data_IF_015042117446
#
_entry.id   IF_015042117446
#
_cell.length_a   1.000
_cell.length_b   1.000
_cell.length_c   1.000
_cell.angle_alpha   90.00
_cell.angle_beta   90.00
_cell.angle_gamma   90.00
#
_symmetry.space_group_name_H-M   'P 1'
#
loop_
_entity.id
_entity.type
_entity.pdbx_description
1 polymer ?
#
# COMPACT_ATOMS: atom_id res chain seq x y z
N UNK A 1 -11.86 46.73 -13.96
CA UNK A 1 -10.93 45.64 -13.98
C UNK A 1 -11.47 44.45 -13.29
N UNK A 2 -11.42 43.24 -13.99
CA UNK A 2 -12.14 42.21 -13.70
C UNK A 2 -11.11 41.36 -12.40
N UNK A 3 -11.78 40.87 -11.10
CA UNK A 3 -11.48 40.46 -10.30
C UNK A 3 -10.48 39.37 -10.04
N UNK A 4 -10.41 38.54 -11.50
CA UNK A 4 -9.37 37.24 -12.42
C UNK A 4 -8.21 37.81 -12.08
N UNK A 5 -8.19 39.60 -12.50
CA UNK A 5 -6.68 40.21 -12.95
C UNK A 5 -5.75 40.56 -11.20
N UNK A 6 -6.60 40.87 -10.26
CA UNK A 6 -6.45 40.33 -9.06
C UNK A 6 -5.69 39.23 -8.16
N UNK A 7 -5.84 38.20 -8.62
CA UNK A 7 -5.40 37.05 -8.65
C UNK A 7 -3.43 36.56 -8.95
N UNK A 8 -3.29 36.97 -9.79
CA UNK A 8 -2.31 37.52 -10.96
C UNK A 8 -0.89 37.91 -10.17
N UNK A 9 -1.07 37.95 -9.00
CA UNK A 9 -0.01 38.41 -8.22
C UNK A 9 0.55 37.58 -6.73
N UNK A 10 0.66 36.18 -6.61
CA UNK A 10 1.25 35.67 -5.84
C UNK A 10 2.08 34.68 -5.44
N UNK A 11 2.28 34.00 -6.54
CA UNK A 11 3.24 32.86 -6.94
C UNK A 11 3.95 32.88 -7.65
N UNK A 12 5.09 32.61 -7.51
CA UNK A 12 6.34 32.32 -8.79
C UNK A 12 5.96 32.05 -10.04
N UNK A 13 6.67 32.34 -11.01
CA UNK A 13 6.22 31.53 -11.86
C UNK A 13 6.48 29.84 -12.24
N UNK A 14 5.77 29.03 -12.97
CA UNK A 14 5.45 28.07 -12.74
C UNK A 14 6.75 27.45 -13.34
N UNK A 15 7.85 26.85 -12.76
CA UNK A 15 9.47 26.02 -13.18
C UNK A 15 9.05 25.11 -14.56
N UNK A 16 9.80 25.33 -14.89
CA UNK A 16 10.32 25.00 -16.61
C UNK A 16 10.71 23.13 -16.13
N UNK A 17 11.84 23.19 -15.01
CA UNK A 17 11.98 21.91 -14.65
C UNK A 17 12.17 21.74 -13.21
N UNK A 18 12.56 20.50 -12.76
CA UNK A 18 12.77 20.06 -11.22
C UNK A 18 14.19 20.44 -10.39
N UNK A 19 15.10 20.91 -11.15
CA UNK A 19 16.32 22.28 -10.99
C UNK A 19 15.23 23.26 -10.33
N UNK A 20 14.90 23.93 -11.46
CA UNK A 20 14.09 25.50 -11.23
C UNK A 20 13.36 25.09 -10.06
N UNK A 21 12.55 24.25 -9.95
CA UNK A 21 11.41 23.82 -8.74
C UNK A 21 12.31 24.10 -7.11
N UNK A 22 13.06 23.28 -7.29
CA UNK A 22 14.25 23.23 -6.24
C UNK A 22 14.72 24.88 -5.85
N UNK A 23 15.49 25.37 -6.97
CA UNK A 23 15.89 26.61 -6.66
C UNK A 23 15.08 27.85 -6.51
N UNK A 24 13.38 27.67 -6.78
CA UNK A 24 12.24 28.22 -6.50
C UNK A 24 12.14 28.35 -4.88
N UNK A 25 12.29 26.90 -4.29
CA UNK A 25 11.60 26.41 -3.24
C UNK A 25 12.65 27.18 -2.56
N UNK A 26 13.76 26.71 -2.52
CA UNK A 26 14.96 27.63 -1.57
C UNK A 26 15.19 28.97 -1.51
N UNK A 27 14.24 29.60 -1.73
CA UNK A 27 14.58 30.84 -1.82
C UNK A 27 13.41 31.65 -0.47
N UNK A 28 14.06 32.49 0.11
CA UNK A 28 13.17 32.55 1.24
C UNK A 28 12.26 33.22 0.96
N UNK A 29 12.11 34.18 0.19
CA UNK A 29 10.62 34.76 -0.11
C UNK A 29 9.28 33.56 -0.69
N UNK A 30 9.90 32.36 -0.66
CA UNK A 30 8.73 31.41 -1.06
C UNK A 30 8.60 30.52 -0.19
N UNK A 31 9.28 30.73 0.81
CA UNK A 31 9.09 29.57 2.63
C UNK A 31 7.46 29.38 2.87
N UNK A 32 6.66 29.94 2.26
CA UNK A 32 5.62 29.80 2.00
C UNK A 32 4.95 28.43 1.57
N UNK A 33 5.94 28.05 0.63
CA UNK A 33 6.10 26.61 0.00
C UNK A 33 6.53 25.52 0.34
N UNK A 34 7.48 26.05 0.89
CA UNK A 34 7.93 24.83 1.39
C UNK A 34 8.55 24.47 3.27
N UNK A 35 7.98 25.55 4.05
CA UNK A 35 7.95 25.38 5.09
C UNK A 35 6.29 24.86 5.88
N UNK A 36 6.40 24.45 7.24
CA UNK A 36 5.50 23.48 7.55
C UNK A 36 4.46 24.53 8.30
N UNK A 37 3.22 24.52 8.85
CA UNK A 37 2.26 25.49 8.94
C UNK A 37 2.28 25.66 10.93
N UNK A 38 3.07 24.67 11.39
CA UNK A 38 3.72 24.73 12.75
C UNK A 38 3.96 26.05 13.52
N UNK A 39 3.72 26.20 14.65
CA UNK A 39 4.88 27.39 15.41
C UNK A 39 5.63 27.10 16.63
N UNK A 40 7.00 27.27 16.32
CA UNK A 40 7.72 27.59 15.11
C UNK A 40 7.52 26.96 13.73
N UNK A 41 7.51 27.21 12.81
CA UNK A 41 7.66 26.50 11.45
C UNK A 41 9.06 25.81 11.26
N UNK A 42 8.84 24.78 10.14
CA UNK A 42 10.00 23.72 10.20
C UNK A 42 10.21 23.84 9.05
N UNK A 43 11.44 23.29 7.95
CA UNK A 43 11.69 23.07 7.04
C UNK A 43 10.79 21.56 6.51
N UNK A 44 9.53 22.01 5.65
CA UNK A 44 8.82 20.76 4.95
C UNK A 44 9.58 20.36 3.93
N UNK A 45 10.00 20.99 2.50
CA UNK A 45 10.91 20.70 1.41
C UNK A 45 12.23 20.46 1.94
N UNK A 46 13.11 19.72 2.21
CA UNK A 46 14.16 18.82 2.32
C UNK A 46 14.73 18.56 0.63
N UNK A 47 15.67 20.11 0.82
CA UNK A 47 16.88 20.79 0.11
C UNK A 47 17.91 19.26 -0.04
N UNK A 48 18.05 19.17 1.19
CA UNK A 48 19.60 18.64 1.64
C UNK A 48 19.60 16.71 1.42
N UNK A 49 18.19 17.06 1.05
CA UNK A 49 17.86 14.73 0.91
C UNK A 49 17.45 14.78 -0.58
N UNK A 50 18.92 14.65 -1.38
CA UNK A 50 18.59 14.84 -2.84
C UNK A 50 17.89 13.51 -3.32
N UNK A 51 16.89 13.69 -4.16
CA UNK A 51 16.24 12.59 -4.74
C UNK A 51 17.15 12.44 -5.85
N UNK A 52 17.91 11.02 -6.10
CA UNK A 52 18.65 10.91 -7.56
C UNK A 52 18.60 9.39 -7.64
N UNK A 53 18.75 9.75 -9.04
CA UNK A 53 18.96 7.83 -9.73
C UNK A 53 19.66 8.41 -10.79
N UNK A 54 20.88 7.36 -10.88
CA UNK A 54 21.71 7.42 -12.16
C UNK A 54 22.55 8.50 -11.94
N UNK A 55 22.68 9.96 -11.04
CA UNK A 55 23.12 11.10 -11.16
C UNK A 55 22.18 12.29 -11.51
N UNK A 56 21.29 11.90 -11.53
CA UNK A 56 20.37 12.74 -12.27
C UNK A 56 18.96 13.01 -11.03
N UNK A 57 18.58 14.37 -11.21
CA UNK A 57 17.74 14.22 -10.31
C UNK A 57 16.62 14.61 -10.71
N UNK A 58 15.88 13.48 -9.83
CA UNK A 58 14.34 12.66 -10.50
C UNK A 58 12.96 13.66 -9.87
N UNK A 59 13.07 14.09 -9.00
CA UNK A 59 12.20 14.52 -7.91
C UNK A 59 12.76 15.40 -6.55
N UNK A 60 11.85 15.95 -6.03
CA UNK A 60 12.15 16.62 -4.66
C UNK A 60 11.26 15.93 -3.99
N UNK A 61 11.75 15.81 -2.24
CA UNK A 61 11.61 15.30 -1.14
C UNK A 61 10.59 16.44 -0.04
N UNK A 62 9.46 15.86 0.57
CA UNK A 62 8.66 16.63 1.43
C UNK A 62 9.14 15.71 2.48
N UNK A 63 9.16 16.00 4.15
CA UNK A 63 9.27 15.44 5.14
C UNK A 63 9.00 16.69 6.38
N UNK A 64 8.56 16.32 7.19
CA UNK A 64 8.96 17.55 8.29
C UNK A 64 9.50 16.74 9.80
N UNK A 65 10.91 16.56 9.94
CA UNK A 65 12.23 16.12 10.48
C UNK A 65 11.96 16.50 11.95
N UNK A 66 11.37 17.50 12.06
CA UNK A 66 11.08 17.98 13.80
C UNK A 66 9.61 17.49 14.20
N UNK A 67 8.89 17.19 13.17
CA UNK A 67 7.91 16.17 13.93
C UNK A 67 8.65 14.62 14.12
N UNK A 68 9.10 14.15 12.90
CA UNK A 68 9.80 13.22 12.93
C UNK A 68 10.54 12.80 14.80
N UNK A 69 11.78 14.07 14.77
CA UNK A 69 12.51 13.92 16.08
C UNK A 69 11.41 13.57 17.43
N UNK A 70 10.27 15.15 17.18
CA UNK A 70 9.08 15.18 18.48
C UNK A 70 8.56 13.76 18.65
N UNK A 71 8.47 13.05 17.79
CA UNK A 71 7.44 11.48 17.98
C UNK A 71 8.43 10.76 17.46
N UNK A 72 9.87 10.38 18.12
CA UNK A 72 10.98 9.80 17.71
C UNK A 72 10.51 8.65 18.93
N UNK A 73 10.16 8.29 19.95
CA UNK A 73 9.83 7.08 20.90
C UNK A 73 8.82 6.47 20.05
N UNK A 74 7.38 7.33 19.77
CA UNK A 74 6.47 6.43 19.06
C UNK A 74 6.83 5.40 17.66
N UNK A 75 7.83 6.59 16.89
CA UNK A 75 7.86 5.78 16.08
C UNK A 75 9.09 4.48 15.67
N UNK A 76 9.75 4.40 17.01
CA UNK A 76 10.41 3.08 17.52
C UNK A 76 9.40 1.55 17.75
N UNK A 77 7.86 2.29 18.24
CA UNK A 77 7.19 1.19 18.08
C UNK A 77 6.47 0.78 17.04
N UNK A 78 6.65 1.59 15.99
CA UNK A 78 6.07 1.09 14.89
C UNK A 78 6.04 -0.29 14.05
N UNK A 79 5.04 -1.31 13.63
CA UNK A 79 5.65 -2.26 13.58
C UNK A 79 5.04 -2.18 12.23
N UNK A 80 4.27 -1.75 11.54
CA UNK A 80 2.99 -1.85 10.10
C UNK A 80 3.90 -0.15 9.46
N UNK A 81 3.99 -0.28 8.16
CA UNK A 81 4.36 0.77 7.44
C UNK A 81 4.09 0.66 6.13
N UNK A 82 3.43 1.39 4.97
CA UNK A 82 3.35 1.60 3.40
C UNK A 82 3.96 2.22 2.76
N UNK A 83 4.04 1.57 1.42
CA UNK A 83 4.27 2.96 0.19
C UNK A 83 3.42 2.51 -0.95
N UNK A 84 3.20 3.85 -1.35
CA UNK A 84 2.29 3.31 -2.40
C UNK A 84 1.83 4.92 -3.08
N UNK A 85 2.30 5.18 -4.45
CA UNK A 85 1.99 6.27 -5.12
C UNK A 85 0.97 6.75 -5.97
N UNK A 86 0.58 7.70 -6.10
CA UNK A 86 -0.57 8.34 -7.11
C UNK A 86 -0.11 9.45 -8.02
N UNK A 87 -0.61 9.30 -8.94
CA UNK A 87 -0.73 9.81 -10.26
C UNK A 87 -1.50 10.73 -10.84
N UNK A 88 -2.75 11.12 -10.04
CA UNK A 88 -3.70 11.69 -10.41
C UNK A 88 -3.57 13.57 -9.75
N UNK A 89 -3.18 13.47 -8.69
CA UNK A 89 -2.66 14.51 -8.11
C UNK A 89 -1.38 15.40 -8.51
N UNK A 90 -0.57 14.94 -9.22
CA UNK A 90 0.69 14.87 -9.52
C UNK A 90 0.56 16.73 -10.65
N UNK A 91 1.10 17.72 -10.47
CA UNK A 91 1.20 18.59 -11.24
C UNK A 91 2.09 18.57 -12.77
N UNK A 92 0.91 18.95 -13.62
CA UNK A 92 2.56 18.46 -15.19
C UNK A 92 3.11 19.40 -15.49
N UNK A 93 3.04 20.69 -13.83
CA UNK A 93 4.16 21.68 -14.32
C UNK A 93 5.68 21.37 -13.27
N UNK A 94 6.76 21.20 -13.32
CA UNK A 94 7.76 21.32 -14.54
C UNK A 94 7.40 20.06 -15.48
N UNK A 95 7.22 19.97 -16.33
CA UNK A 95 7.06 18.74 -17.84
C UNK A 95 7.79 17.45 -17.59
N UNK A 96 8.64 17.39 -16.90
CA UNK A 96 9.19 16.48 -16.33
C UNK A 96 7.94 15.53 -15.41
N UNK A 97 7.45 16.09 -14.50
CA UNK A 97 6.49 15.37 -13.36
C UNK A 97 4.95 15.03 -14.25
N UNK A 98 4.67 14.99 -15.77
CA UNK A 98 3.73 14.73 -16.32
C UNK A 98 3.21 13.30 -16.32
N UNK A 99 4.67 12.40 -16.43
CA UNK A 99 4.42 10.90 -16.48
C UNK A 99 5.05 10.81 -14.63
N UNK A 100 4.93 11.52 -13.96
CA UNK A 100 5.40 11.66 -12.46
C UNK A 100 4.24 10.78 -11.31
N UNK A 101 4.78 11.00 -10.20
CA UNK A 101 4.50 10.26 -9.66
C UNK A 101 4.44 10.81 -7.81
N UNK A 102 3.27 11.25 -7.19
CA UNK A 102 3.60 11.83 -5.58
C UNK A 102 3.49 10.27 -4.73
N UNK A 103 4.46 9.38 -4.19
CA UNK A 103 4.82 8.38 -3.23
C UNK A 103 5.07 9.22 -2.11
N UNK A 104 4.41 8.14 -0.94
CA UNK A 104 4.59 8.48 0.31
C UNK A 104 4.63 7.02 0.79
N UNK A 105 5.97 6.93 1.78
CA UNK A 105 5.65 6.48 2.72
C UNK A 105 5.04 6.53 3.93
N UNK A 106 4.21 5.96 4.66
CA UNK A 106 3.71 6.04 5.80
C UNK A 106 3.46 5.01 6.85
N UNK A 107 3.53 5.32 8.40
CA UNK A 107 3.51 4.90 9.55
C UNK A 107 2.13 4.52 9.51
N UNK A 108 2.29 3.31 10.29
CA UNK A 108 0.62 3.14 10.95
C UNK A 108 0.80 2.95 12.41
N UNK A 109 0.19 3.84 13.08
CA UNK A 109 0.60 3.93 14.88
C UNK A 109 -0.83 4.27 15.61
N UNK A 110 -1.44 3.08 16.28
CA UNK A 110 -2.66 2.77 16.97
C UNK A 110 -3.88 3.02 15.80
N UNK A 111 -3.42 1.77 14.84
CA UNK A 111 -4.60 2.00 13.82
C UNK A 111 -5.08 3.23 12.97
N UNK A 112 -4.05 4.03 12.62
CA UNK A 112 -4.48 5.13 12.24
C UNK A 112 -2.25 5.44 11.60
N UNK A 113 -3.09 5.81 9.81
CA UNK A 113 -1.89 5.79 9.00
C UNK A 113 -1.66 7.75 8.73
N UNK A 114 0.00 7.55 8.84
CA UNK A 114 0.59 8.90 8.76
C UNK A 114 1.83 8.94 7.98
N UNK A 115 1.59 9.57 7.00
CA UNK A 115 2.34 9.99 5.75
C UNK A 115 3.57 10.70 6.47
N UNK A 116 5.00 10.07 6.50
CA UNK A 116 5.96 10.57 6.86
C UNK A 116 6.98 11.84 6.13
N UNK A 117 7.35 10.66 4.72
CA UNK A 117 8.05 11.22 3.44
C UNK A 117 6.82 10.84 2.39
N UNK A 118 7.45 12.28 1.78
CA UNK A 118 7.06 12.53 0.40
C UNK A 118 7.83 12.64 -0.59
N UNK A 119 7.79 12.58 -1.32
CA UNK A 119 8.45 12.33 -2.98
C UNK A 119 7.38 12.74 -4.30
N UNK A 120 8.00 13.69 -4.73
CA UNK A 120 7.33 14.34 -5.81
C UNK A 120 8.38 14.01 -7.01
N UNK A 121 8.28 12.85 -7.77
CA UNK A 121 9.20 11.91 -8.91
C UNK A 121 8.89 12.47 -10.17
N UNK A 122 9.23 12.60 -11.17
CA UNK A 122 9.20 12.69 -12.81
C UNK A 122 9.32 10.68 -13.07
N UNK A 123 9.41 10.05 -12.41
CA UNK A 123 9.82 8.81 -12.82
C UNK A 123 9.10 7.89 -11.63
N UNK A 124 9.26 6.30 -12.28
CA UNK A 124 8.40 5.21 -11.58
C UNK A 124 9.63 3.89 -11.82
N UNK A 125 10.63 4.18 -11.15
CA UNK A 125 11.57 3.15 -12.06
C UNK A 125 12.03 1.74 -10.38
N UNK A 126 12.52 0.84 -10.54
CA UNK A 126 12.90 0.09 -9.27
C UNK A 126 14.09 1.09 -8.56
N UNK A 127 14.61 1.65 -9.42
CA UNK A 127 16.10 2.31 -9.18
C UNK A 127 15.46 3.95 -8.24
N UNK A 128 14.04 4.64 -8.90
CA UNK A 128 13.61 5.41 -7.67
C UNK A 128 13.14 4.75 -6.64
N UNK A 129 12.39 3.79 -6.80
CA UNK A 129 11.88 3.13 -5.33
C UNK A 129 13.20 2.94 -3.91
N UNK A 130 14.23 2.72 -4.70
CA UNK A 130 15.63 2.27 -3.85
C UNK A 130 15.77 3.59 -3.57
N UNK A 131 16.24 4.93 -4.39
CA UNK A 131 16.73 6.24 -3.79
C UNK A 131 15.78 6.59 -2.95
N UNK A 132 14.16 6.56 -2.57
CA UNK A 132 13.15 7.09 -2.29
C UNK A 132 13.18 6.49 -0.34
N UNK A 133 13.43 5.18 -0.70
CA UNK A 133 13.75 4.17 0.87
C UNK A 133 15.02 4.13 1.21
N UNK A 134 16.03 4.39 0.76
CA UNK A 134 17.29 5.28 1.12
C UNK A 134 16.66 5.95 1.88
N UNK A 135 16.66 6.98 1.75
CA UNK A 135 16.08 8.94 2.35
C UNK A 135 14.83 8.31 3.20
N UNK A 136 14.04 7.27 3.15
CA UNK A 136 13.07 7.25 4.12
C UNK A 136 14.43 6.18 5.42
N UNK A 137 14.65 5.69 4.91
CA UNK A 137 15.92 4.86 6.26
C UNK A 137 16.99 5.78 7.14
N UNK A 138 17.69 6.69 5.91
CA UNK A 138 18.15 7.77 6.77
C UNK A 138 17.18 8.75 7.34
N UNK A 139 15.68 9.38 7.23
CA UNK A 139 15.03 10.20 8.49
C UNK A 139 14.36 9.67 9.07
N UNK A 140 13.74 8.42 9.12
CA UNK A 140 13.17 7.59 9.60
C UNK A 140 13.35 6.71 11.10
N UNK A 141 13.59 6.88 12.30
CA UNK A 141 14.31 6.13 13.48
C UNK A 141 12.70 4.78 13.35
N UNK A 142 12.45 3.76 12.66
CA UNK A 142 12.01 2.95 13.01
C UNK A 142 12.73 1.70 13.18
N UNK A 143 12.49 1.01 13.91
CA UNK A 143 12.77 -0.43 14.36
C UNK A 143 12.58 -1.51 12.78
N UNK A 144 13.39 -1.57 12.16
CA UNK A 144 13.54 -1.86 11.15
C UNK A 144 13.39 -3.98 10.83
N UNK A 145 13.90 -3.98 11.86
CA UNK A 145 14.09 -5.63 12.26
C UNK A 145 12.69 -6.18 12.94
N UNK A 146 11.99 -5.25 13.09
CA UNK A 146 10.07 -5.67 13.07
C UNK A 146 9.11 -4.78 12.79
N UNK A 147 9.82 -4.27 11.39
CA UNK A 147 8.47 -3.36 10.73
C UNK A 147 8.17 -4.23 9.50
N UNK A 148 6.98 -4.35 9.33
CA UNK A 148 6.12 -4.71 8.11
C UNK A 148 5.62 -3.85 6.97
N UNK A 149 6.65 -3.80 5.83
CA UNK A 149 5.77 -2.88 4.76
C UNK A 149 5.17 -3.38 3.90
N UNK A 150 3.76 -3.04 4.25
CA UNK A 150 2.47 -3.21 2.46
C UNK A 150 3.11 -2.49 1.80
N UNK A 151 2.80 -3.07 0.83
CA UNK A 151 2.21 -2.71 -0.38
C UNK A 151 1.93 -3.38 -2.01
N UNK A 152 1.08 -2.65 -2.83
CA UNK A 152 1.26 -3.71 -4.29
C UNK A 152 2.23 -4.66 -4.97
N UNK A 153 1.71 -5.56 -5.54
CA UNK A 153 2.79 -6.63 -6.04
C UNK A 153 3.43 -5.95 -7.16
N UNK A 154 3.91 -4.57 -7.07
CA UNK A 154 4.56 -4.08 -8.34
C UNK A 154 6.32 -4.96 -7.85
N UNK A 155 6.90 -5.62 -8.89
CA UNK A 155 8.24 -6.09 -8.88
C UNK A 155 9.12 -5.32 -8.63
N UNK A 156 9.20 -4.15 -9.22
CA UNK A 156 10.59 -2.85 -9.02
C UNK A 156 10.35 -2.44 -7.36
N UNK A 157 9.22 -2.42 -7.11
CA UNK A 157 8.78 -2.02 -5.96
C UNK A 157 9.56 -3.06 -4.25
N UNK A 158 8.48 -4.24 -4.85
CA UNK A 158 9.23 -5.47 -4.22
C UNK A 158 10.84 -5.80 -4.02
N UNK A 159 11.28 -6.21 -4.80
CA UNK A 159 13.05 -5.73 -5.22
C UNK A 159 13.39 -4.75 -4.58
N UNK A 160 12.98 -3.27 -4.58
CA UNK A 160 13.30 -1.81 -3.86
C UNK A 160 13.55 -2.42 -2.03
N UNK A 161 12.52 -2.78 -1.59
CA UNK A 161 11.75 -2.95 -0.55
C UNK A 161 13.04 -3.69 0.21
N UNK A 162 13.11 -4.98 -0.70
CA UNK A 162 13.99 -6.39 -0.10
C UNK A 162 15.47 -5.71 -0.34
N UNK A 163 15.95 -4.99 -1.24
CA UNK A 163 17.24 -4.63 -1.22
C UNK A 163 17.90 -3.11 0.21
N UNK A 164 16.81 -2.75 -0.05
CA UNK A 164 16.99 -1.37 1.18
C UNK A 164 16.75 -1.70 2.46
N UNK A 165 15.54 -2.73 2.42
CA UNK A 165 15.36 -3.10 4.22
C UNK A 165 15.37 -4.41 4.66
N UNK A 166 16.15 -5.44 3.71
CA UNK A 166 16.12 -6.83 4.31
C UNK A 166 16.25 -7.40 5.37
N UNK A 167 16.06 -6.54 6.34
CA UNK A 167 15.44 -7.00 7.60
C UNK A 167 13.87 -6.32 8.14
N UNK A 168 13.67 -6.49 7.26
CA UNK A 168 11.98 -5.53 7.09
C UNK A 168 11.39 -6.96 6.67
N UNK A 169 10.54 -6.77 7.01
CA UNK A 169 9.38 -7.83 5.99
C UNK A 169 8.47 -6.83 5.03
N UNK A 170 8.39 -7.66 3.81
CA UNK A 170 8.16 -7.53 2.88
C UNK A 170 6.02 -8.24 3.08
N UNK A 171 5.26 -6.88 3.01
CA UNK A 171 3.90 -7.96 2.81
C UNK A 171 2.89 -7.35 1.54
N UNK A 172 2.26 -8.35 0.70
CA UNK A 172 1.55 -7.97 0.12
C UNK A 172 0.45 -7.38 0.69
N UNK A 173 -0.50 -6.89 -0.55
CA UNK A 173 -1.89 -6.31 0.23
C UNK A 173 -2.89 -7.76 -0.46
N UNK A 174 -3.13 -8.23 0.92
CA UNK A 174 -4.19 -9.17 0.76
C UNK A 174 -5.37 -8.89 -0.56
N UNK A 175 -6.01 -7.57 -0.48
CA UNK A 175 -6.79 -7.10 -1.65
C UNK A 175 -6.48 -6.86 -3.10
N UNK A 176 -5.28 -6.60 -2.68
CA UNK A 176 -4.65 -6.67 -4.78
C UNK A 176 -4.33 -7.73 -4.86
N UNK A 177 -4.04 -9.21 -3.94
CA UNK A 177 -3.70 -10.24 -4.54
C UNK A 177 -5.34 -10.40 -4.69
N UNK A 178 -6.17 -10.78 -4.25
CA UNK A 178 -7.70 -10.73 -4.90
C UNK A 178 -7.87 -10.28 -5.90
N UNK A 179 -8.12 -9.00 -5.84
CA UNK A 179 -8.64 -8.65 -7.05
C UNK A 179 -7.75 -8.78 -8.31
N UNK A 180 -6.11 -8.87 -8.24
CA UNK A 180 -5.47 -9.38 -9.40
C UNK A 180 -5.95 -10.75 -9.80
N UNK A 181 -6.39 -11.86 -8.62
CA UNK A 181 -6.70 -13.32 -9.06
C UNK A 181 -7.92 -12.78 -10.14
N UNK A 182 -9.44 -12.40 -9.33
CA UNK A 182 -10.50 -12.25 -10.21
C UNK A 182 -10.64 -11.78 -11.62
N UNK A 183 -9.72 -10.27 -11.60
CA UNK A 183 -9.17 -9.77 -13.13
C UNK A 183 -8.30 -10.86 -13.52
N UNK A 184 -7.31 -11.79 -13.48
CA UNK A 184 -7.58 -13.02 -14.53
C UNK A 184 -8.36 -13.59 -14.40
N UNK A 185 -9.05 -13.85 -14.02
CA UNK A 185 -10.12 -15.18 -13.94
C UNK A 185 -10.88 -14.20 -15.62
N UNK A 186 -11.37 -12.93 -15.16
CA UNK A 186 -12.65 -12.51 -16.02
C UNK A 186 -11.72 -11.88 -17.39
N UNK A 187 -10.55 -12.35 -17.90
CA UNK A 187 -9.96 -12.39 -19.16
C UNK A 187 -10.51 -13.47 -19.92
N UNK A 188 -11.28 -12.44 -21.06
CA UNK A 188 -11.66 -13.69 -21.85
C UNK A 188 -10.92 -14.83 -22.91
N UNK A 189 -9.53 -14.22 -22.80
CA UNK A 189 -8.80 -15.51 -23.31
C UNK A 189 -8.83 -16.87 -22.01
N UNK A 190 -9.04 -16.62 -20.49
CA UNK A 190 -8.78 -17.71 -19.74
C UNK A 190 -9.74 -18.49 -19.63
N UNK A 191 -11.24 -18.20 -20.40
CA UNK A 191 -12.01 -18.78 -19.71
C UNK A 191 -13.00 -19.68 -19.04
N UNK A 192 -12.38 -19.63 -17.93
CA UNK A 192 -12.64 -19.66 -16.52
C UNK A 192 -13.64 -19.26 -15.86
N UNK A 193 -14.06 -17.72 -16.08
CA UNK A 193 -14.69 -16.95 -15.22
C UNK A 193 -16.12 -17.78 -15.40
N UNK A 194 -16.76 -18.06 -16.01
CA UNK A 194 -18.11 -18.30 -16.38
C UNK A 194 -18.23 -20.12 -15.32
N UNK A 195 -17.26 -20.56 -15.61
CA UNK A 195 -17.16 -21.65 -14.75
C UNK A 195 -17.41 -21.16 -13.35
N UNK A 196 -16.99 -20.60 -12.50
CA UNK A 196 -17.48 -19.72 -11.46
C UNK A 196 -18.91 -19.19 -11.24
N UNK A 197 -19.30 -19.17 -12.41
CA UNK A 197 -20.96 -18.36 -11.92
C UNK A 197 -21.89 -19.35 -11.86
N UNK A 198 -21.25 -20.70 -12.55
CA UNK A 198 -22.18 -21.69 -13.07
C UNK A 198 -21.90 -23.34 -12.25
N UNK A 199 -21.08 -23.30 -11.54
CA UNK A 199 -20.89 -24.24 -11.07
C UNK A 199 -20.17 -24.22 -9.53
N UNK A 200 -20.81 -24.42 -8.18
CA UNK A 200 -20.25 -24.22 -7.07
C UNK A 200 -19.28 -24.93 -6.45
N UNK A 201 -18.31 -25.75 -7.26
CA UNK A 201 -17.50 -26.72 -6.98
C UNK A 201 -15.99 -25.67 -7.04
N UNK A 202 -16.57 -24.97 -8.19
CA UNK A 202 -15.35 -24.19 -8.71
C UNK A 202 -15.66 -22.64 -8.37
N UNK A 203 -16.63 -22.01 -7.96
CA UNK A 203 -16.71 -21.32 -6.75
C UNK A 203 -16.70 -21.46 -5.07
N UNK A 204 -16.10 -22.30 -4.72
CA UNK A 204 -15.57 -22.76 -4.17
C UNK A 204 -13.92 -23.20 -3.91
N UNK A 205 -13.45 -23.64 -5.44
CA UNK A 205 -12.08 -23.24 -5.05
C UNK A 205 -11.62 -22.20 -5.52
N UNK A 206 -12.08 -20.79 -6.08
CA UNK A 206 -11.75 -19.85 -5.82
C UNK A 206 -11.58 -19.16 -4.67
N UNK A 207 -12.56 -18.90 -3.78
CA UNK A 207 -12.85 -18.62 -2.34
C UNK A 207 -11.45 -19.89 -1.87
N UNK A 208 -11.33 -20.67 -1.68
CA UNK A 208 -10.27 -21.07 -1.12
C UNK A 208 -9.10 -20.81 -1.35
N UNK A 209 -8.77 -20.79 -2.85
CA UNK A 209 -7.76 -19.34 -3.45
C UNK A 209 -7.38 -18.34 -2.51
N UNK A 210 -8.51 -17.34 -2.81
CA UNK A 210 -8.05 -16.05 -1.75
C UNK A 210 -7.94 -15.80 -0.59
N UNK A 211 -8.21 -17.29 -0.19
CA UNK A 211 -7.95 -17.84 1.54
C UNK A 211 -6.46 -17.62 1.75
N UNK A 212 -5.84 -18.47 0.77
CA UNK A 212 -4.01 -18.95 0.63
C UNK A 212 -3.55 -17.91 1.67
N UNK A 213 -3.40 -16.76 1.03
CA UNK A 213 -2.68 -15.79 1.97
C UNK A 213 -2.86 -16.00 3.33
N UNK A 214 -3.66 -16.34 4.17
CA UNK A 214 -4.34 -16.78 5.76
C UNK A 214 -3.29 -17.56 6.34
N UNK A 215 -2.67 -18.62 5.21
CA UNK A 215 -1.55 -19.50 5.70
C UNK A 215 0.00 -18.92 6.11
N UNK A 216 0.40 -19.20 6.75
CA UNK A 216 2.01 -19.31 6.86
C UNK A 216 2.60 -19.55 5.47
N UNK A 217 3.78 -18.55 5.73
CA UNK A 217 4.61 -19.24 4.00
C UNK A 217 5.42 -20.29 3.87
N UNK A 218 6.37 -20.67 5.33
CA UNK A 218 6.97 -21.41 6.14
C UNK A 218 6.15 -22.11 7.79
N UNK A 219 6.64 -22.81 8.00
CA UNK A 219 6.50 -23.88 8.64
C UNK A 219 6.85 -22.89 10.11
N UNK A 220 6.06 -22.84 11.10
CA UNK A 220 6.28 -22.13 12.19
C UNK A 220 6.18 -22.97 13.66
N UNK A 221 6.71 -22.01 14.79
CA UNK A 221 6.41 -23.10 15.95
C UNK A 221 5.74 -23.53 16.40
N UNK A 222 4.12 -22.44 16.24
CA UNK A 222 2.64 -22.33 16.43
C UNK A 222 1.84 -23.94 15.44
N UNK A 223 2.61 -23.43 14.57
CA UNK A 223 1.13 -24.68 13.44
C UNK A 223 2.54 -25.34 12.60
N UNK A 224 2.24 -26.61 12.34
CA UNK A 224 2.46 -27.60 11.07
C UNK A 224 2.83 -27.23 9.98
N UNK A 225 1.79 -26.62 9.34
CA UNK A 225 1.32 -26.44 7.93
C UNK A 225 1.82 -25.08 7.33
N UNK A 226 1.50 -25.20 5.84
CA UNK A 226 2.00 -24.02 5.41
C UNK A 226 0.73 -23.43 4.34
N UNK A 227 1.16 -22.52 2.96
CA UNK A 227 0.44 -21.91 2.02
C UNK A 227 0.68 -23.26 0.75
N UNK A 228 1.70 -23.62 0.96
CA UNK A 228 1.98 -24.40 0.03
C UNK A 228 0.81 -26.18 0.28
N UNK A 229 1.12 -26.18 1.65
CA UNK A 229 0.06 -27.55 2.11
C UNK A 229 -1.24 -26.84 1.66
N UNK A 230 -1.85 -25.74 2.14
CA UNK A 230 -3.07 -25.44 1.88
C UNK A 230 -3.41 -25.46 0.41
N UNK A 231 -2.72 -25.21 -0.66
CA UNK A 231 -2.92 -24.99 -2.32
C UNK A 231 -2.79 -26.71 -2.87
N UNK A 232 -2.22 -27.79 -2.13
CA UNK A 232 -2.38 -29.02 -2.01
C UNK A 232 -3.83 -29.45 -1.91
N UNK A 233 -4.30 -28.83 -0.94
CA UNK A 233 -5.49 -29.37 -0.48
C UNK A 233 -6.20 -29.06 -1.43
N UNK A 234 -6.26 -28.06 -2.07
CA UNK A 234 -6.86 -27.11 -3.27
C UNK A 234 -7.47 -28.04 -4.26
N UNK A 235 -6.16 -28.44 -4.35
CA UNK A 235 -5.79 -29.53 -5.75
C UNK A 235 -6.32 -30.77 -5.60
N UNK A 236 -6.00 -31.54 -4.45
CA UNK A 236 -7.22 -32.49 -4.18
C UNK A 236 -8.64 -32.54 -4.15
N UNK A 237 -9.46 -31.33 -3.65
CA UNK A 237 -10.56 -31.27 -4.13
C UNK A 237 -10.89 -31.18 -5.27
N UNK A 238 -10.25 -30.48 -6.00
CA UNK A 238 -10.43 -29.95 -7.54
C UNK A 238 -10.44 -31.48 -8.04
N UNK A 239 -9.24 -32.15 -7.63
CA UNK A 239 -9.55 -33.92 -8.52
C UNK A 239 -10.41 -34.81 -8.32
N UNK A 240 -11.21 -34.08 -7.55
CA UNK A 240 -12.76 -35.14 -7.03
C UNK A 240 -13.35 -34.50 -8.13
N UNK A 241 -12.85 -33.64 -8.97
CA UNK A 241 -13.98 -32.98 -10.11
C UNK A 241 -13.13 -33.25 -11.27
N UNK A 242 -12.88 -34.06 -11.67
CA UNK A 242 -12.21 -34.22 -13.12
C UNK A 242 -12.39 -33.41 -14.50
N UNK A 243 -13.43 -32.98 -14.88
CA UNK A 243 -13.65 -32.02 -15.73
C UNK A 243 -13.82 -30.31 -15.33
N UNK A 244 -13.35 -30.34 -14.05
CA UNK A 244 -13.35 -28.65 -13.64
C UNK A 244 -11.82 -28.69 -13.18
N UNK A 245 -11.41 -29.51 -12.99
CA UNK A 245 -9.77 -29.29 -12.60
C UNK A 245 -9.41 -29.52 -13.80
N UNK A 246 -9.66 -29.95 -15.18
CA UNK A 246 -8.60 -30.08 -16.21
C UNK A 246 -9.39 -28.59 -17.15
N UNK A 247 -10.66 -28.09 -16.73
CA UNK A 247 -11.01 -26.34 -17.25
C UNK A 247 -9.93 -25.66 -16.24
N UNK A 248 -9.72 -26.01 -15.05
CA UNK A 248 -8.77 -25.13 -14.36
C UNK A 248 -7.15 -25.21 -13.75
N UNK A 249 -6.90 -26.39 -14.86
CA UNK A 249 -5.76 -26.79 -14.92
C UNK A 249 -4.27 -25.72 -14.78
N UNK A 250 -4.58 -24.91 -15.77
CA UNK A 250 -3.66 -23.48 -16.44
C UNK A 250 -3.70 -22.58 -15.38
N UNK A 251 -4.90 -22.41 -14.72
CA UNK A 251 -5.28 -21.59 -13.59
C UNK A 251 -4.40 -21.90 -12.40
N UNK A 252 -4.98 -23.20 -11.89
CA UNK A 252 -4.45 -23.76 -10.76
C UNK A 252 -2.41 -24.01 -10.43
N UNK A 253 -2.04 -24.27 -11.71
CA UNK A 253 -0.85 -25.26 -11.87
C UNK A 253 0.31 -23.55 -12.19
N UNK A 254 -0.04 -23.06 -13.63
CA UNK A 254 0.47 -21.68 -14.30
C UNK A 254 0.02 -20.47 -13.45
N UNK A 255 -0.68 -19.95 -13.05
CA UNK A 255 -1.36 -18.96 -12.45
C UNK A 255 -0.93 -18.86 -10.90
N UNK A 256 -1.51 -19.71 -10.33
CA UNK A 256 -1.48 -19.72 -8.52
C UNK A 256 -0.39 -20.50 -8.26
N UNK A 257 0.21 -21.38 -8.42
CA UNK A 257 1.22 -21.97 -7.95
C UNK A 257 2.15 -21.55 -9.03
N UNK A 258 2.90 -21.45 -9.97
CA UNK A 258 4.06 -20.73 -10.86
C UNK A 258 4.37 -19.42 -10.83
N UNK A 259 3.14 -18.91 -10.72
CA UNK A 259 3.25 -16.89 -11.00
C UNK A 259 3.37 -16.29 -9.09
N UNK A 260 2.08 -17.29 -8.54
CA UNK A 260 1.61 -16.62 -7.39
C UNK A 260 2.46 -17.01 -6.03
N UNK A 261 2.44 -18.54 -6.02
CA UNK A 261 3.57 -19.38 -5.02
C UNK A 261 4.64 -18.97 -5.30
N UNK A 262 5.40 -19.15 -6.11
CA UNK A 262 6.73 -19.35 -6.73
C UNK A 262 7.49 -18.14 -6.98
N UNK A 263 6.72 -17.09 -8.49
CA UNK A 263 7.36 -16.08 -8.89
C UNK A 263 7.22 -14.40 -7.52
N UNK A 264 6.10 -14.27 -7.36
CA UNK A 264 5.72 -13.67 -6.43
C UNK A 264 6.35 -14.15 -5.02
N UNK A 265 6.42 -15.15 -4.40
CA UNK A 265 6.74 -16.25 -3.21
C UNK A 265 5.65 -16.38 -2.41
N UNK A 266 5.56 -17.14 -1.84
CA UNK A 266 4.65 -17.32 -0.58
C UNK A 266 5.01 -16.41 0.75
N UNK A 267 6.29 -16.58 0.97
CA UNK A 267 6.64 -14.90 2.19
C UNK A 267 5.94 -13.53 1.55
N UNK A 268 5.99 -13.42 0.31
CA UNK A 268 5.16 -11.73 0.17
C UNK A 268 4.12 -12.00 -0.28
N UNK A 269 3.01 -13.05 0.02
CA UNK A 269 1.63 -13.19 -0.21
C UNK A 269 1.40 -13.39 0.67
N UNK A 270 1.35 -13.93 1.94
CA UNK A 270 1.84 -14.68 3.35
C UNK A 270 1.35 -13.22 4.09
N UNK A 271 -0.25 -13.53 4.78
CA UNK A 271 -0.92 -12.24 5.75
C UNK A 271 -0.79 -13.56 6.82
N UNK A 272 -0.58 -14.25 7.20
CA UNK A 272 -0.33 -14.96 8.17
C UNK A 272 -0.04 -14.04 9.87
N UNK A 273 -0.17 -14.41 10.64
CA UNK A 273 -0.46 -13.43 11.63
C UNK A 273 -0.91 -12.00 12.00
N UNK A 274 -0.96 -11.40 10.94
CA UNK A 274 -1.02 -10.04 10.47
C UNK A 274 -2.01 -9.23 10.59
N UNK A 275 -2.20 -7.87 11.44
CA UNK A 275 -3.45 -7.30 11.84
C UNK A 275 -4.18 -6.79 10.72
N UNK A 276 -2.82 -6.38 10.16
CA UNK A 276 -3.00 -5.16 8.95
C UNK A 276 -2.65 -5.81 7.64
N UNK A 277 -3.70 -6.53 6.74
CA UNK A 277 -3.74 -7.23 5.89
C UNK A 277 -4.25 -6.25 4.58
N UNK A 278 -4.55 -5.42 4.51
CA UNK A 278 -4.94 -4.62 3.26
C UNK A 278 -4.38 -2.86 3.47
N UNK A 279 -3.88 -2.30 2.16
CA UNK A 279 -3.61 -0.61 2.17
C UNK A 279 -4.94 -0.24 2.53
N UNK A 280 -6.02 -0.43 2.54
CA UNK A 280 -7.12 0.68 2.27
C UNK A 280 -6.47 2.24 3.10
N UNK A 281 -5.63 2.09 3.89
CA UNK A 281 -5.42 3.16 4.42
C UNK A 281 -4.82 4.02 3.30
N UNK A 282 -3.75 3.69 2.28
CA UNK A 282 -2.99 4.67 1.66
C UNK A 282 -3.92 4.90 0.20
N UNK A 283 -4.70 3.99 0.14
CA UNK A 283 -6.02 4.20 -0.97
C UNK A 283 -6.95 5.53 -0.03
N UNK A 284 -7.11 5.15 0.99
CA UNK A 284 -8.45 6.53 1.80
C UNK A 284 -7.32 7.72 1.33
N UNK A 285 -5.75 7.73 2.10
CA UNK A 285 -4.74 8.68 2.07
C UNK A 285 -5.25 9.15 0.49
N UNK A 286 -4.81 8.59 -1.00
CA UNK A 286 -4.88 9.07 -2.47
C UNK A 286 -6.32 9.52 -2.46
N UNK A 287 -7.43 9.46 -1.80
CA UNK A 287 -8.66 9.82 -1.34
C UNK A 287 -8.59 11.41 -1.51
N UNK A 288 -8.13 11.40 0.21
CA UNK A 288 -8.01 12.86 0.47
C UNK A 288 -7.60 13.90 -0.81
N UNK A 289 -6.30 13.74 -0.84
CA UNK A 289 -5.60 13.63 -1.78
C UNK A 289 -6.20 14.65 -3.13
N UNK A 290 -7.01 13.56 -3.64
CA UNK A 290 -7.97 13.88 -4.61
C UNK A 290 -9.10 15.14 -4.36
N UNK A 291 -9.78 14.75 -3.21
CA UNK A 291 -10.55 15.36 -2.78
C UNK A 291 -9.88 16.70 -2.87
N UNK A 292 -9.46 16.80 -2.21
CA UNK A 292 -8.56 18.42 -1.01
C UNK A 292 -8.02 18.69 -2.51
N UNK A 293 -7.00 18.34 -3.14
CA UNK A 293 -6.23 18.98 -4.16
C UNK A 293 -6.76 18.94 -5.87
N UNK A 294 -7.62 18.08 -6.19
CA UNK A 294 -8.16 18.29 -7.74
C UNK A 294 -7.05 16.84 -8.44
N UNK A 295 -8.02 17.11 -9.57
CA UNK A 295 -6.94 16.17 -10.41
C UNK A 295 -5.38 17.15 -11.23
N UNK A 296 -4.47 17.13 -10.94
CA UNK A 296 -3.41 17.81 -12.09
C UNK A 296 -3.72 19.47 -11.74
N UNK A 297 -3.14 19.93 -10.27
CA UNK A 297 -3.33 20.71 -9.64
C UNK A 297 -2.20 21.99 -10.63
N UNK A 298 -2.11 23.45 -10.12
CA UNK A 298 -0.93 23.75 -10.52
C UNK A 298 0.13 23.66 -9.38
N UNK A 299 1.69 23.35 -9.70
CA UNK A 299 2.51 23.20 -8.75
C UNK A 299 2.38 23.81 -7.43
N UNK A 300 2.17 25.65 -7.51
CA UNK A 300 2.04 26.18 -6.25
C UNK A 300 0.55 25.92 -5.14
N UNK A 301 -0.43 25.52 -5.87
CA UNK A 301 -1.53 25.30 -5.73
C UNK A 301 -1.51 23.54 -4.64
N UNK A 302 -0.63 22.71 -5.18
CA UNK A 302 -0.32 21.87 -4.67
C UNK A 302 0.04 21.61 -3.84
N UNK A 303 1.64 21.96 -3.93
CA UNK A 303 2.47 22.73 -2.60
C UNK A 303 1.47 23.44 -1.03
N UNK A 304 0.56 23.75 -1.35
CA UNK A 304 0.07 24.87 -0.14
C UNK A 304 -0.89 24.16 0.37
N UNK A 305 -1.63 22.85 -0.55
CA UNK A 305 -2.64 21.87 -0.07
C UNK A 305 -1.53 21.06 0.45
N UNK A 306 -0.14 20.22 -0.36
CA UNK A 306 0.45 19.59 0.30
C UNK A 306 0.63 19.86 2.21
N UNK A 307 0.89 21.29 2.29
CA UNK A 307 1.37 21.60 3.44
C UNK A 307 -0.36 21.71 4.31
N UNK A 308 -1.47 21.74 4.18
CA UNK A 308 -2.63 21.64 4.67
C UNK A 308 -2.50 20.67 5.35
N UNK A 309 -2.41 19.34 4.26
CA UNK A 309 -2.45 18.15 4.58
C UNK A 309 -1.41 17.54 5.80
N UNK A 310 0.03 17.98 5.49
CA UNK A 310 1.17 17.49 6.66
C UNK A 310 0.29 18.02 8.07
N UNK A 311 0.51 19.29 8.12
CA UNK A 311 -0.11 20.00 8.92
C UNK A 311 -2.01 19.00 9.52
N UNK A 312 -2.58 18.75 9.07
CA UNK A 312 -3.45 18.07 9.29
C UNK A 312 -3.19 17.08 10.18
N UNK A 313 -2.20 15.88 9.41
CA UNK A 313 -1.61 14.87 10.14
C UNK A 313 -0.62 15.20 11.72
N UNK A 314 -0.05 16.08 11.41
CA UNK A 314 0.61 16.58 12.42
C UNK A 314 -0.48 16.60 13.95
N UNK A 315 -1.12 17.55 13.52
CA UNK A 315 -2.55 17.67 14.86
C UNK A 315 -2.67 16.39 15.05
N UNK A 316 -3.25 15.55 13.83
CA UNK A 316 -3.96 13.95 14.41
C UNK A 316 -3.08 13.24 15.07
N UNK A 317 -1.23 13.30 14.91
CA UNK A 317 -0.61 12.47 15.50
C UNK A 317 -0.35 13.16 16.92
N UNK A 318 -0.78 14.64 17.21
CA UNK A 318 -0.31 14.54 18.70
C UNK A 318 -1.54 14.18 19.49
N UNK A 319 -2.64 14.14 19.06
CA UNK A 319 -4.09 13.36 19.20
C UNK A 319 -4.07 12.06 19.60
N UNK A 320 -3.56 11.02 18.99
CA UNK A 320 -3.41 9.84 19.02
C UNK A 320 -2.39 9.47 19.83
N UNK A 321 -1.14 9.93 19.92
CA UNK A 321 -0.18 10.28 21.39
C UNK A 321 -0.68 10.72 22.58
N UNK A 322 -1.71 11.61 22.75
CA UNK A 322 -2.48 11.65 23.81
C UNK A 322 -4.10 10.59 24.24
N UNK A 323 -3.85 9.63 23.41
CA UNK A 323 -4.78 8.84 23.00
C UNK A 323 -6.30 9.18 22.75
N UNK A 324 -6.87 10.24 22.14
CA UNK A 324 -7.53 10.98 21.48
C UNK A 324 -7.85 10.55 20.48
N UNK A 325 -9.16 10.16 20.02
CA UNK A 325 -9.81 9.51 19.52
C UNK A 325 -9.42 10.39 18.02
N UNK A 326 -8.92 9.70 16.56
CA UNK A 326 -9.05 10.59 15.30
C UNK A 326 -9.96 9.88 14.27
N UNK A 327 -10.44 10.25 13.56
CA UNK A 327 -10.95 9.64 12.23
C UNK A 327 -12.23 8.77 12.68
N UNK A 328 -12.92 8.35 11.84
CA UNK A 328 -14.08 7.64 12.01
C UNK A 328 -13.89 6.05 12.33
N UNK A 329 -14.56 5.32 13.59
CA UNK A 329 -13.76 4.06 13.77
C UNK A 329 -14.65 2.96 13.10
N UNK A 330 -15.14 3.54 12.29
CA UNK A 330 -16.15 2.19 11.68
C UNK A 330 -15.18 0.84 11.09
N UNK A 331 -14.55 1.42 9.96
CA UNK A 331 -13.79 0.98 9.36
C UNK A 331 -12.11 0.02 10.10
N UNK A 332 -12.34 0.26 11.50
CA UNK A 332 -11.08 -0.13 12.90
C UNK A 332 -12.01 -1.16 13.32
N UNK A 333 -13.15 -1.20 13.22
CA UNK A 333 -14.00 -1.75 14.06
C UNK A 333 -14.29 -3.35 13.35
N UNK A 334 -14.48 -3.13 11.69
CA UNK A 334 -14.87 -4.29 11.21
C UNK A 334 -13.28 -5.04 10.52
N UNK A 335 -12.12 -3.95 10.81
CA UNK A 335 -10.98 -4.62 10.57
C UNK A 335 -10.25 -5.36 12.22
N UNK A 336 -10.60 -5.07 12.85
CA UNK A 336 -10.75 -5.73 14.32
C UNK A 336 -11.43 -7.43 14.28
N UNK A 337 -12.70 -7.29 13.87
CA UNK A 337 -13.69 -8.14 13.80
C UNK A 337 -12.91 -9.35 12.78
N UNK A 338 -12.78 -8.88 11.69
CA UNK A 338 -11.90 -9.63 10.54
C UNK A 338 -10.88 -10.38 11.04
N UNK A 339 -10.14 -9.60 11.97
CA UNK A 339 -9.04 -9.89 12.10
C UNK A 339 -9.12 -11.05 13.51
N UNK A 340 -10.44 -11.21 14.26
CA UNK A 340 -10.88 -11.69 15.45
C UNK A 340 -11.22 -12.85 14.61
N UNK A 341 -11.95 -13.18 13.79
CA UNK A 341 -12.28 -14.64 12.81
C UNK A 341 -11.03 -15.27 12.02
N UNK A 342 -10.34 -14.67 11.68
CA UNK A 342 -8.92 -15.25 10.98
C UNK A 342 -8.19 -16.19 11.89
N UNK A 343 -8.12 -15.41 13.27
CA UNK A 343 -7.71 -16.35 14.33
C UNK A 343 -8.42 -17.24 14.91
N UNK A 344 -9.67 -17.68 15.20
CA UNK A 344 -10.63 -18.03 15.75
C UNK A 344 -10.75 -19.18 14.52
N UNK A 345 -10.31 -19.17 13.25
CA UNK A 345 -10.37 -20.19 12.12
C UNK A 345 -8.91 -21.07 12.48
N UNK A 346 -7.45 -20.09 12.00
CA UNK A 346 -6.29 -20.36 12.42
C UNK A 346 -6.45 -21.32 14.21
N UNK A 347 -6.78 -20.77 15.30
CA UNK A 347 -6.82 -21.66 16.17
C UNK A 347 -7.25 -23.21 16.30
N UNK A 348 -8.50 -23.33 15.28
CA UNK A 348 -9.82 -24.50 15.00
C UNK A 348 -8.99 -25.04 14.12
N UNK A 349 -7.73 -24.78 13.55
CA UNK A 349 -7.54 -25.33 12.68
C UNK A 349 -6.06 -26.37 13.21
N UNK A 350 -5.31 -25.01 13.87
CA UNK A 350 -4.19 -25.76 15.08
C UNK A 350 -4.92 -26.95 15.67
N UNK A 351 -6.31 -26.80 16.28
CA UNK A 351 -6.28 -27.93 16.84
C UNK A 351 -6.92 -29.56 16.16
N UNK A 352 -7.15 -29.01 14.80
CA UNK A 352 -7.78 -30.38 14.00
C UNK A 352 -6.99 -30.64 13.21
N UNK A 353 -6.06 -29.71 12.09
CA UNK A 353 -5.16 -29.97 11.61
C UNK A 353 -6.07 -30.14 9.99
N UNK A 354 -7.02 -29.52 10.15
CA UNK A 354 -8.02 -29.42 8.68
C UNK A 354 -8.22 -28.51 7.92
N UNK A 355 -7.32 -28.66 6.67
CA UNK A 355 -6.97 -27.50 6.07
C UNK A 355 -8.07 -27.13 4.67
N UNK A 356 -8.78 -27.84 4.97
CA UNK A 356 -9.97 -27.77 4.23
C UNK A 356 -10.68 -27.33 4.57
N UNK A 357 -11.19 -27.52 5.75
CA UNK A 357 -11.99 -26.72 6.59
C UNK A 357 -11.98 -25.10 6.74
N UNK A 358 -10.64 -24.98 7.03
CA UNK A 358 -10.12 -23.57 7.27
C UNK A 358 -10.30 -22.73 5.84
N UNK A 359 -10.15 -23.32 5.09
CA UNK A 359 -9.65 -22.77 3.46
C UNK A 359 -10.95 -22.41 3.07
N UNK A 360 -12.30 -23.21 3.21
CA UNK A 360 -13.72 -22.89 3.15
C UNK A 360 -14.39 -22.24 3.71
N UNK A 361 -14.14 -21.84 5.09
CA UNK A 361 -14.19 -20.71 5.91
C UNK A 361 -13.94 -19.58 5.47
N UNK A 362 -12.53 -19.52 5.53
CA UNK A 362 -11.97 -18.41 5.31
C UNK A 362 -11.92 -17.69 3.92
N UNK A 363 -12.31 -18.50 2.84
CA UNK A 363 -12.80 -18.39 1.58
C UNK A 363 -14.18 -17.61 1.74
N UNK A 364 -14.58 -17.01 2.83
CA UNK A 364 -15.77 -16.46 2.64
C UNK A 364 -15.60 -15.16 3.23
N UNK A 365 -14.11 -14.46 3.46
CA UNK A 365 -13.64 -13.25 3.87
C UNK A 365 -13.86 -12.47 3.14
N UNK A 366 -13.79 -12.66 1.91
CA UNK A 366 -13.70 -11.71 0.56
C UNK A 366 -15.53 -11.34 -0.27
N UNK A 367 -16.54 -12.21 0.44
CA UNK A 367 -17.95 -12.23 -0.13
C UNK A 367 -18.37 -10.83 -0.83
N UNK A 368 -18.40 -9.78 0.01
CA UNK A 368 -18.73 -8.54 -0.73
C UNK A 368 -17.91 -8.33 -1.71
N UNK A 369 -17.34 -8.34 -2.15
CA UNK A 369 -16.25 -7.84 -3.67
C UNK A 369 -16.22 -9.10 -4.19
N UNK A 370 -16.79 -10.28 -4.05
CA UNK A 370 -16.78 -11.32 -5.06
C UNK A 370 -17.92 -11.18 -5.51
N UNK A 371 -19.45 -11.31 -4.43
CA UNK A 371 -20.49 -10.80 -4.77
C UNK A 371 -21.12 -9.82 -6.15
N UNK A 372 -20.13 -8.85 -6.38
CA UNK A 372 -20.27 -7.61 -7.09
C UNK A 372 -19.17 -7.89 -8.13
N UNK A 373 -18.32 -8.73 -8.50
CA UNK A 373 -18.04 -9.14 -9.51
C UNK A 373 -18.18 -10.55 -9.71
N UNK A 374 -18.55 -11.23 -9.36
CA UNK A 374 -18.81 -12.80 -9.80
C UNK A 374 -20.09 -13.08 -9.71
N UNK A 375 -20.92 -12.42 -9.49
CA UNK A 375 -22.49 -12.75 -8.78
C UNK A 375 -22.85 -13.46 -7.52
N UNK A 376 -23.86 -13.87 -7.22
CA UNK A 376 -23.91 -14.70 -6.26
C UNK A 376 -23.68 -15.88 -6.34
N UNK A 377 -23.61 -16.81 -5.48
CA UNK A 377 -23.36 -18.24 -5.41
C UNK A 377 -24.04 -18.54 -6.38
N UNK A 378 -23.69 -19.78 -6.88
CA UNK A 378 -24.81 -21.23 -7.69
C UNK A 378 -25.05 -21.84 -7.49
#
# INVERSE_FOLDING_TARGET
MCVKKMRRRRHPNNPSTVEELIDTLSQHQNSAYGTTMQNPSSNFFQQQLPFMVEGERVGVIFSNLDAIQKYREELLTVTFAGIDGTFKTVPKSPPQLTKGCLLTFQVVLKNVSFPMVYALTSRMTQATYESFLRIVREVLPLNYAQLTIISDYERGLINAVESTFPESRFQGCWFHYCQAIVRYCRRSLNSIYHLFQSNPEAATILRMILALPHLPAQVHPNCTFTIHDGFWVIVEFANQYPNIYHQMEVFLNGYIQEFWLTQIGAASISVYGSDIRTNNYLESFHATLLNQMGKHPNIWDFLQKLLLIENQFYVEMDQVRRNLTVRNHTSRVQRSDATRRVREYIDTLNANGNLLMFLQRAGHMMDGYLHGQVGPQP
#
